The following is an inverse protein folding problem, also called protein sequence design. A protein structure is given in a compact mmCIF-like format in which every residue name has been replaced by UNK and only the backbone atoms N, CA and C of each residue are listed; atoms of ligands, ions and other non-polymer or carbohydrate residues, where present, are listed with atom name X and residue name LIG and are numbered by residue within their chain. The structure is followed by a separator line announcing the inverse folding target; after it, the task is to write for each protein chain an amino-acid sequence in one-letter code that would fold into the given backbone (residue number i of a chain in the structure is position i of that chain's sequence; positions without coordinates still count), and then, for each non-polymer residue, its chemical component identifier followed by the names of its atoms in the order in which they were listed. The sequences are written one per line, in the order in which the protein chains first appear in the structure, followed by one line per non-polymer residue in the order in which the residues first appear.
data_IF_721497307656
#
_entry.id   IF_721497307656
#
_cell.length_a   1.000
_cell.length_b   1.000
_cell.length_c   1.000
_cell.angle_alpha   90.00
_cell.angle_beta   90.00
_cell.angle_gamma   90.00
#
_symmetry.space_group_name_H-M   'P 1'
#
loop_
_entity.id
_entity.type
_entity.pdbx_description
1 polymer ?
#
# COMPACT_ATOMS: atom_id res chain seq x y z
N UNK A 1 4.79 -37.82 44.14
CA UNK A 1 5.11 -38.00 42.95
C UNK A 1 5.07 -36.87 42.09
N UNK A 2 6.03 -35.60 41.63
CA UNK A 2 6.23 -34.98 41.04
C UNK A 2 6.04 -34.81 39.57
N UNK A 3 4.62 -34.49 39.40
CA UNK A 3 4.31 -34.83 37.77
C UNK A 3 5.47 -34.21 36.71
N UNK A 4 6.12 -34.88 35.87
CA UNK A 4 7.15 -34.49 34.78
C UNK A 4 6.56 -33.63 34.18
N UNK A 5 7.32 -32.40 33.84
CA UNK A 5 7.29 -31.13 33.66
C UNK A 5 7.80 -31.66 31.93
N UNK A 6 7.49 -32.36 31.26
CA UNK A 6 7.53 -32.34 29.81
C UNK A 6 7.23 -30.98 28.97
N UNK A 7 7.73 -30.04 28.31
CA UNK A 7 7.66 -28.80 27.52
C UNK A 7 6.61 -29.17 26.82
N UNK A 8 5.99 -30.63 25.97
CA UNK A 8 5.41 -31.06 25.40
C UNK A 8 3.37 -31.11 26.00
N UNK A 9 3.88 -30.90 27.05
CA UNK A 9 2.74 -31.45 28.19
C UNK A 9 1.96 -29.39 28.69
N UNK A 10 3.06 -28.47 28.26
CA UNK A 10 2.75 -26.91 28.67
C UNK A 10 1.70 -26.04 27.24
N UNK A 11 2.37 -26.94 26.23
CA UNK A 11 2.39 -26.13 24.83
C UNK A 11 0.71 -26.55 24.18
N UNK A 12 0.31 -27.88 25.06
CA UNK A 12 -1.08 -27.88 25.13
C UNK A 12 -2.46 -27.77 26.00
N UNK A 13 -3.04 -26.58 26.54
CA UNK A 13 -4.36 -26.86 26.75
C UNK A 13 -4.51 -25.14 26.52
N UNK A 14 -4.75 -24.51 25.13
CA UNK A 14 -5.09 -23.68 24.81
C UNK A 14 -6.95 -24.28 24.37
N UNK A 15 -7.97 -24.28 25.34
CA UNK A 15 -9.35 -24.93 24.80
C UNK A 15 -10.10 -24.26 23.39
N UNK A 16 -10.36 -25.41 22.51
CA UNK A 16 -11.18 -24.65 21.63
C UNK A 16 -11.94 -23.80 21.41
N UNK A 17 -12.57 -23.29 22.96
CA UNK A 17 -13.51 -22.12 22.87
C UNK A 17 -12.48 -20.75 22.91
N UNK A 18 -11.40 -20.73 23.34
CA UNK A 18 -10.34 -19.81 23.52
C UNK A 18 -9.50 -19.51 22.05
N UNK A 19 -9.65 -20.49 21.49
CA UNK A 19 -9.14 -20.56 20.10
C UNK A 19 -9.99 -19.47 19.13
N UNK A 20 -11.51 -19.69 19.50
CA UNK A 20 -12.86 -19.23 19.02
C UNK A 20 -12.38 -18.04 19.17
N UNK A 21 -13.07 -17.59 20.48
CA UNK A 21 -12.21 -16.28 21.03
C UNK A 21 -10.76 -15.58 20.58
N UNK A 22 -10.13 -16.02 20.48
CA UNK A 22 -8.69 -15.56 19.61
C UNK A 22 -9.13 -15.27 18.16
N UNK A 23 -9.96 -16.04 17.37
CA UNK A 23 -10.46 -16.11 15.93
C UNK A 23 -11.25 -14.82 15.83
N UNK A 24 -12.57 -14.44 16.63
CA UNK A 24 -13.45 -13.71 17.08
C UNK A 24 -12.80 -12.35 16.74
N UNK A 25 -11.88 -12.74 18.02
CA UNK A 25 -10.97 -10.83 17.89
C UNK A 25 -10.17 -10.23 16.96
N UNK A 26 -9.47 -11.51 16.19
CA UNK A 26 -8.36 -11.06 15.36
C UNK A 26 -9.02 -10.70 13.76
N UNK A 27 -10.41 -11.13 13.87
CA UNK A 27 -11.34 -11.07 12.82
C UNK A 27 -11.89 -10.00 12.42
N UNK A 28 -12.49 -9.67 13.76
CA UNK A 28 -12.80 -8.22 14.67
C UNK A 28 -12.15 -7.12 13.90
N UNK A 29 -10.52 -7.16 14.40
CA UNK A 29 -9.37 -6.38 13.85
C UNK A 29 -9.32 -6.05 12.49
N UNK A 30 -9.29 -7.45 12.04
CA UNK A 30 -8.96 -7.44 10.59
C UNK A 30 -9.86 -6.45 9.89
N UNK A 31 -11.39 -7.23 9.92
CA UNK A 31 -11.99 -6.38 9.47
C UNK A 31 -12.38 -4.60 9.47
N UNK A 32 -11.54 -3.86 10.78
CA UNK A 32 -12.13 -2.39 10.88
C UNK A 32 -11.02 -1.83 9.83
N UNK A 33 -9.47 -2.78 10.09
CA UNK A 33 -8.33 -2.16 9.69
C UNK A 33 -8.86 -2.22 7.98
N UNK A 34 -9.17 -2.96 8.09
CA UNK A 34 -9.80 -3.18 6.44
C UNK A 34 -10.88 -2.22 6.03
N UNK A 35 -11.60 -1.65 6.86
CA UNK A 35 -12.70 -0.78 6.21
C UNK A 35 -12.28 0.74 6.30
N UNK A 36 -11.26 0.70 7.47
CA UNK A 36 -10.27 2.27 7.49
C UNK A 36 -9.46 2.77 6.21
N UNK A 37 -8.64 1.37 5.60
CA UNK A 37 -8.15 1.71 4.77
C UNK A 37 -9.45 1.79 3.09
N UNK A 38 -10.06 0.95 3.43
CA UNK A 38 -11.22 1.31 2.06
C UNK A 38 -11.90 2.68 2.14
N UNK A 39 -11.77 3.10 2.87
CA UNK A 39 -12.07 4.75 3.39
C UNK A 39 -10.77 5.48 3.15
N UNK A 40 -10.29 5.08 3.63
CA UNK A 40 -8.62 6.09 3.06
C UNK A 40 -8.47 7.03 4.85
N UNK A 41 -8.94 6.23 5.69
CA UNK A 41 -9.40 7.20 7.00
C UNK A 41 -7.96 7.24 8.17
N UNK A 42 -7.19 7.93 8.99
CA UNK A 42 -6.37 7.91 9.70
C UNK A 42 -7.07 6.35 10.60
N UNK A 43 -6.10 5.58 11.31
CA UNK A 43 -6.41 4.52 12.43
C UNK A 43 -6.26 4.72 13.75
N UNK A 44 -5.28 5.68 14.01
CA UNK A 44 -5.13 6.13 15.45
C UNK A 44 -5.80 7.10 15.84
N UNK A 45 -6.32 7.49 17.14
CA UNK A 45 -5.91 8.64 17.70
C UNK A 45 -5.14 9.13 18.48
N UNK A 46 -4.81 10.77 18.62
CA UNK A 46 -4.10 11.54 19.52
C UNK A 46 -3.97 10.61 21.24
N UNK A 47 -5.13 10.40 21.46
CA UNK A 47 -5.21 10.00 22.59
C UNK A 47 -6.13 8.23 22.47
N UNK A 48 -5.30 7.56 22.80
CA UNK A 48 -5.89 5.84 22.48
C UNK A 48 -5.68 5.51 24.09
N UNK A 49 -6.23 6.16 25.49
CA UNK A 49 -6.57 6.12 26.60
C UNK A 49 -7.81 4.99 26.58
N UNK A 50 -8.13 4.51 27.91
CA UNK A 50 -9.51 3.76 28.00
C UNK A 50 -10.68 4.46 27.91
N UNK A 51 -9.97 5.40 28.97
CA UNK A 51 -11.25 6.83 29.14
C UNK A 51 -11.36 7.90 28.12
N UNK A 52 -11.16 7.78 27.01
CA UNK A 52 -10.62 8.68 26.12
C UNK A 52 -11.74 9.24 25.35
N UNK A 53 -12.17 10.00 25.38
CA UNK A 53 -13.76 10.29 24.45
C UNK A 53 -13.55 10.38 23.17
N UNK A 54 -12.14 10.14 22.20
CA UNK A 54 -11.92 10.16 20.83
C UNK A 54 -10.43 8.70 20.81
N UNK A 55 -10.48 7.52 21.21
CA UNK A 55 -10.15 7.11 21.19
C UNK A 55 -9.00 6.66 20.20
N UNK A 56 -9.25 7.13 18.66
CA UNK A 56 -8.95 6.86 17.37
C UNK A 56 -9.74 5.98 16.47
N UNK A 57 -10.03 6.11 15.38
CA UNK A 57 -10.72 5.29 14.43
C UNK A 57 -10.70 3.69 15.02
N UNK A 58 -9.37 3.19 15.02
CA UNK A 58 -9.84 1.93 15.22
C UNK A 58 -10.48 0.87 16.43
N UNK A 59 -9.69 2.11 17.50
CA UNK A 59 -10.75 1.33 18.85
C UNK A 59 -12.16 2.11 18.83
N UNK A 60 -12.41 2.94 18.44
CA UNK A 60 -13.76 3.51 17.99
C UNK A 60 -14.63 2.10 17.29
N UNK A 61 -14.07 2.18 16.30
CA UNK A 61 -14.97 1.22 15.25
C UNK A 61 -15.22 -0.12 15.98
N UNK A 62 -14.22 -0.73 16.71
CA UNK A 62 -14.10 -1.99 17.35
C UNK A 62 -15.48 -2.03 18.78
N UNK A 63 -15.02 -1.04 19.72
CA UNK A 63 -16.48 -0.67 20.62
C UNK A 63 -17.29 -0.83 19.73
N UNK A 64 -17.72 0.06 18.50
CA UNK A 64 -18.86 0.18 18.11
C UNK A 64 -19.91 -1.38 16.90
N UNK A 65 -17.98 -2.18 17.06
CA UNK A 65 -18.57 -3.55 16.69
C UNK A 65 -18.97 -4.63 17.91
N UNK A 66 -18.85 -3.94 18.80
CA UNK A 66 -19.12 -4.62 20.75
C UNK A 66 -19.96 -4.36 20.88
N UNK A 67 -20.49 -2.84 20.61
CA UNK A 67 -21.94 -2.28 21.07
C UNK A 67 -23.16 -3.04 20.35
N UNK A 68 -23.13 -3.74 19.15
CA UNK A 68 -24.12 -4.20 18.02
C UNK A 68 -23.56 -6.21 18.02
N UNK A 69 -22.80 -6.70 19.07
CA UNK A 69 -22.67 -8.35 19.01
C UNK A 69 -21.77 -8.59 20.31
N UNK A 70 -22.98 -9.16 20.96
CA UNK A 70 -22.55 -9.84 22.69
C UNK A 70 -20.95 -10.31 22.61
N UNK A 71 -21.35 -11.44 21.81
CA UNK A 71 -20.35 -12.41 21.34
C UNK A 71 -19.39 -11.91 20.89
N UNK A 72 -18.51 -10.52 20.43
CA UNK A 72 -17.69 -9.51 20.14
C UNK A 72 -17.30 -8.80 21.51
N UNK A 73 -18.08 -8.20 22.22
CA UNK A 73 -18.25 -7.77 23.22
C UNK A 73 -17.66 -8.44 24.15
N UNK A 74 -17.97 -9.47 24.50
CA UNK A 74 -17.48 -10.35 25.63
C UNK A 74 -15.85 -10.59 24.89
N UNK A 75 -15.32 -10.60 24.06
CA UNK A 75 -13.90 -11.00 23.74
C UNK A 75 -12.99 -9.82 23.48
N UNK A 76 -13.41 -8.54 23.63
CA UNK A 76 -12.51 -7.66 22.34
C UNK A 76 -12.18 -6.09 23.97
N UNK A 77 -11.74 -5.39 23.13
CA UNK A 77 -11.08 -4.48 23.90
C UNK A 77 -10.47 -4.75 25.64
N UNK A 78 -11.10 -4.57 26.46
CA UNK A 78 -11.06 -4.90 27.85
C UNK A 78 -11.11 -5.92 28.44
N UNK A 79 -11.93 -6.90 27.82
CA UNK A 79 -12.35 -8.22 28.13
C UNK A 79 -12.09 -9.26 27.17
N UNK A 80 -10.86 -8.91 26.72
CA UNK A 80 -9.35 -9.88 26.12
C UNK A 80 -8.38 -9.70 26.84
N UNK A 81 -8.01 -11.00 27.42
CA UNK A 81 -6.73 -10.99 28.27
C UNK A 81 -5.48 -10.46 27.71
N UNK A 82 -4.78 -10.06 29.08
CA UNK A 82 -3.40 -9.51 28.68
C UNK A 82 -3.05 -9.07 27.10
N UNK A 83 -1.90 -9.46 26.53
CA UNK A 83 -1.36 -8.78 24.89
C UNK A 83 -2.30 -9.46 23.87
N UNK A 84 -3.50 -10.12 24.10
CA UNK A 84 -4.33 -10.52 23.11
C UNK A 84 -5.51 -9.92 22.65
N UNK A 85 -5.15 -8.73 22.74
CA UNK A 85 -6.01 -7.50 22.36
C UNK A 85 -5.92 -7.20 20.74
N UNK A 86 -5.34 -7.36 19.95
CA UNK A 86 -4.60 -7.18 18.66
C UNK A 86 -4.76 -6.00 18.00
N UNK A 87 -4.98 -5.10 18.93
CA UNK A 87 -5.32 -3.68 18.68
C UNK A 87 -3.80 -2.85 18.98
N UNK A 88 -2.86 -3.33 19.05
CA UNK A 88 -1.21 -2.41 18.99
C UNK A 88 -1.25 -1.54 17.25
N UNK A 89 -0.79 -0.45 17.47
CA UNK A 89 0.18 0.12 16.50
C UNK A 89 0.74 -0.81 15.42
N UNK A 90 1.70 -1.42 15.97
CA UNK A 90 2.39 -2.49 15.38
C UNK A 90 1.40 -3.50 14.05
N UNK A 91 0.02 -4.21 15.21
CA UNK A 91 0.08 -5.24 14.79
C UNK A 91 -1.20 -4.65 13.51
N UNK A 92 -1.85 -3.28 13.86
CA UNK A 92 -2.63 -2.72 12.53
C UNK A 92 -1.72 -2.57 11.47
N UNK A 93 -0.39 -2.44 11.24
CA UNK A 93 0.46 -1.94 10.43
C UNK A 93 0.55 -3.13 9.92
N UNK A 94 0.44 -4.51 10.60
CA UNK A 94 0.89 -6.17 9.72
C UNK A 94 -0.15 -6.43 9.36
N UNK A 95 -1.35 -6.59 9.55
CA UNK A 95 -2.98 -6.39 9.33
C UNK A 95 -2.64 -5.89 7.93
N UNK A 96 -2.61 -4.26 7.61
CA UNK A 96 -2.43 -3.91 6.53
C UNK A 96 -1.40 -4.10 5.67
N UNK A 97 -0.41 -4.37 6.06
CA UNK A 97 0.32 -4.92 4.99
C UNK A 97 0.81 -5.74 4.71
N UNK A 98 -0.58 -7.30 4.83
CA UNK A 98 -0.71 -8.29 4.60
C UNK A 98 -1.86 -8.08 3.75
N UNK A 99 -2.75 -7.11 4.29
CA UNK A 99 -4.11 -6.59 2.98
C UNK A 99 -3.36 -5.87 1.60
N UNK A 100 -2.47 -4.73 1.61
CA UNK A 100 -1.67 -4.48 0.93
C UNK A 100 -1.28 -5.32 -0.17
N UNK A 101 -0.80 -6.27 0.36
CA UNK A 101 0.31 -7.64 -0.43
C UNK A 101 -0.99 -8.46 -1.17
N UNK A 102 -2.12 -8.68 -0.52
CA UNK A 102 -2.85 -9.46 -0.94
C UNK A 102 -3.48 -9.30 -2.09
N UNK A 103 -3.62 -7.73 -2.31
CA UNK A 103 -4.33 -6.91 -3.11
C UNK A 103 -3.19 -6.72 -4.68
N UNK A 104 -2.06 -6.75 -4.42
CA UNK A 104 -1.26 -6.74 -5.39
C UNK A 104 -0.53 -7.71 -5.51
N UNK A 105 -0.72 -9.10 -5.06
CA UNK A 105 -1.09 -10.34 -5.66
C UNK A 105 -2.52 -10.62 -6.66
N UNK A 106 -3.24 -9.75 -6.41
CA UNK A 106 -4.38 -9.78 -7.32
C UNK A 106 -4.76 -9.27 -8.36
N UNK A 107 -3.60 -8.13 -8.15
CA UNK A 107 -3.32 -7.29 -9.57
C UNK A 107 -2.54 -8.00 -10.37
N UNK A 108 -1.50 -8.55 -9.87
CA UNK A 108 -0.45 -9.52 -10.54
C UNK A 108 -1.24 -10.79 -11.47
N UNK A 109 -1.98 -11.51 -10.72
CA UNK A 109 -3.29 -12.89 -10.97
C UNK A 109 -3.75 -11.88 -12.29
N UNK A 110 -4.87 -10.74 -12.20
CA UNK A 110 -5.42 -9.90 -13.03
C UNK A 110 -4.61 -9.39 -14.27
N UNK A 111 -3.28 -9.20 -14.30
CA UNK A 111 -2.35 -8.94 -15.20
C UNK A 111 -1.91 -10.41 -16.29
N UNK A 112 -1.91 -11.54 -15.07
CA UNK A 112 -1.37 -12.15 -15.80
C UNK A 112 0.03 -12.62 -16.79
N UNK A 113 0.14 -13.19 -17.62
CA UNK A 113 1.61 -13.47 -18.80
C UNK A 113 1.30 -12.18 -19.87
N UNK A 114 0.12 -10.86 -19.56
CA UNK A 114 -0.26 -10.09 -20.23
C UNK A 114 0.92 -9.02 -20.37
N UNK A 115 0.55 -8.39 -21.44
CA UNK A 115 1.58 -7.21 -21.39
C UNK A 115 0.90 -5.87 -20.65
N UNK A 116 1.50 -4.63 -19.79
CA UNK A 116 1.40 -3.55 -19.02
C UNK A 116 2.20 -2.53 -19.43
N UNK A 117 1.80 -1.78 -19.07
CA UNK A 117 2.66 -0.25 -19.21
C UNK A 117 2.43 0.64 -17.39
N UNK A 118 3.38 1.28 -17.32
CA UNK A 118 4.08 1.72 -15.65
C UNK A 118 3.85 3.66 -16.54
N UNK A 119 2.80 3.55 -15.24
CA UNK A 119 3.05 5.42 -15.27
C UNK A 119 3.91 5.21 -13.69
N UNK A 120 4.54 6.45 -13.93
CA UNK A 120 5.35 6.65 -12.39
C UNK A 120 5.39 8.34 -12.70
N UNK A 121 4.96 8.42 -11.13
CA UNK A 121 5.27 10.54 -11.04
C UNK A 121 5.99 10.44 -9.32
N UNK A 122 6.93 11.08 -9.18
CA UNK A 122 7.36 11.73 -7.92
C UNK A 122 6.41 13.09 -7.38
N UNK A 123 6.95 12.69 -5.99
CA UNK A 123 6.60 13.57 -4.73
C UNK A 123 7.29 13.49 -3.82
N UNK A 124 7.66 15.02 -2.98
CA UNK A 124 8.43 15.08 -2.03
C UNK A 124 7.03 15.00 -0.63
N UNK A 125 7.40 14.50 -0.23
CA UNK A 125 6.55 14.12 1.40
C UNK A 125 7.13 15.34 2.36
N UNK A 126 6.35 15.15 3.52
CA UNK A 126 6.12 16.29 4.44
C UNK A 126 7.86 15.74 5.42
N UNK A 127 8.84 15.24 5.38
CA UNK A 127 10.35 15.11 5.88
C UNK A 127 10.97 15.41 4.54
N UNK A 128 10.71 16.14 3.49
CA UNK A 128 11.60 16.25 2.36
C UNK A 128 12.30 15.26 1.68
N UNK A 129 11.59 13.72 1.67
CA UNK A 129 12.04 12.71 0.76
C UNK A 129 10.93 12.16 -0.05
N UNK A 130 11.77 11.90 -1.53
CA UNK A 130 11.01 11.68 -2.96
C UNK A 130 10.67 10.73 -2.21
N UNK A 131 9.15 10.65 -2.87
CA UNK A 131 8.35 9.15 -2.91
C UNK A 131 7.80 8.93 -4.68
N UNK A 132 8.10 8.01 -5.02
CA UNK A 132 7.53 7.22 -6.28
C UNK A 132 6.68 6.77 -6.41
N UNK A 133 5.36 7.35 -6.85
CA UNK A 133 4.25 6.21 -7.12
C UNK A 133 4.40 6.03 -8.34
N UNK A 134 3.88 4.32 -8.61
CA UNK A 134 3.84 3.33 -9.58
C UNK A 134 2.56 3.00 -9.79
N UNK A 135 2.13 3.09 -10.85
CA UNK A 135 0.92 2.71 -11.44
C UNK A 135 0.92 1.57 -12.99
N UNK A 136 0.13 0.58 -12.81
CA UNK A 136 0.41 -0.70 -13.80
C UNK A 136 -0.83 -0.30 -14.54
N UNK A 137 -0.84 -0.15 -15.84
CA UNK A 137 -1.75 -0.16 -16.67
C UNK A 137 -1.87 -1.28 -17.87
N UNK A 138 -3.20 -1.91 -18.08
CA UNK A 138 -3.12 -3.08 -18.23
C UNK A 138 -4.40 -3.21 -19.09
N UNK A 139 -4.47 -4.52 -20.25
CA UNK A 139 -6.40 -4.86 -20.34
C UNK A 139 -6.41 -6.18 -19.91
N UNK A 140 -7.41 -5.91 -19.05
CA UNK A 140 -8.00 -6.87 -18.15
C UNK A 140 -8.47 -8.04 -18.90
N UNK A 141 -8.31 -9.31 -18.24
CA UNK A 141 -9.36 -10.55 -19.41
C UNK A 141 -10.52 -10.56 -19.65
N UNK A 142 -11.49 -9.24 -19.55
CA UNK A 142 -12.67 -8.60 -20.20
C UNK A 142 -12.10 -7.86 -21.25
N UNK A 143 -11.28 -7.22 -21.74
CA UNK A 143 -10.76 -6.71 -22.98
C UNK A 143 -10.83 -5.04 -22.16
N UNK A 144 -11.05 -4.83 -21.21
CA UNK A 144 -11.42 -3.30 -20.57
C UNK A 144 -10.24 -2.71 -20.08
N UNK A 145 -9.51 -1.84 -20.41
CA UNK A 145 -8.03 -0.79 -19.92
C UNK A 145 -8.76 -0.82 -18.38
N UNK A 146 -7.63 -0.73 -17.88
CA UNK A 146 -7.59 -1.24 -16.80
C UNK A 146 -6.60 0.02 -15.78
N UNK A 147 -6.28 0.64 -14.99
CA UNK A 147 -5.39 1.06 -14.28
C UNK A 147 -5.47 0.83 -12.63
N UNK A 148 -4.64 0.64 -12.19
CA UNK A 148 -3.95 0.05 -10.39
C UNK A 148 -2.74 1.00 -10.05
N UNK A 149 -3.07 1.81 -9.04
CA UNK A 149 -1.99 1.92 -7.90
C UNK A 149 -1.73 0.61 -7.25
N UNK A 150 0.09 0.99 -7.40
CA UNK A 150 0.82 -1.03 -7.30
C UNK A 150 1.64 -0.81 -6.20
N UNK A 151 2.39 0.52 -6.19
CA UNK A 151 3.39 0.74 -5.22
C UNK A 151 3.68 2.06 -5.22
N UNK A 152 4.02 2.76 -3.54
CA UNK A 152 5.02 3.79 -3.17
C UNK A 152 5.73 3.25 -2.57
N UNK A 153 6.93 4.00 -2.98
CA UNK A 153 8.26 3.49 -3.24
C UNK A 153 9.38 4.62 -2.63
N UNK A 154 9.87 5.52 -1.75
CA UNK A 154 10.87 5.89 -1.14
C UNK A 154 11.90 5.92 -1.59
N UNK A 155 12.37 7.04 -2.31
CA UNK A 155 13.82 6.66 -3.16
C UNK A 155 14.58 7.92 -2.25
N UNK A 156 15.95 7.62 -2.26
CA UNK A 156 17.14 8.00 -1.55
C UNK A 156 17.79 9.42 -2.14
N UNK A 157 17.57 9.10 -3.67
CA UNK A 157 17.92 10.62 -4.66
C UNK A 157 16.93 9.65 -5.84
N UNK A 158 17.12 10.77 -7.31
CA UNK A 158 16.24 11.05 -8.14
C UNK A 158 16.60 10.93 -9.70
N UNK A 159 18.17 9.92 -9.31
CA UNK A 159 18.98 9.75 -10.39
C UNK A 159 18.31 9.05 -11.28
N UNK A 160 18.27 8.81 -12.98
CA UNK A 160 17.41 8.07 -13.64
C UNK A 160 17.97 6.40 -12.90
N UNK A 161 19.03 6.05 -12.86
CA UNK A 161 19.46 4.90 -12.49
C UNK A 161 18.48 4.82 -11.14
N UNK A 162 18.87 5.39 -10.50
CA UNK A 162 18.14 4.83 -8.84
C UNK A 162 16.34 4.98 -9.31
N UNK A 163 15.64 5.62 -9.88
CA UNK A 163 14.67 5.51 -10.24
C UNK A 163 13.80 4.01 -10.85
N UNK A 164 14.90 3.94 -12.30
CA UNK A 164 15.12 2.66 -12.58
C UNK A 164 15.79 1.98 -11.72
N UNK A 165 16.06 1.00 -11.20
CA UNK A 165 16.32 0.52 -10.35
C UNK A 165 14.90 0.32 -9.32
N UNK A 166 14.37 1.38 -8.69
CA UNK A 166 13.06 1.35 -7.81
C UNK A 166 12.25 0.73 -8.54
N UNK A 167 11.79 0.92 -9.66
CA UNK A 167 11.21 0.73 -10.31
C UNK A 167 11.05 -1.37 -10.64
N UNK A 168 12.15 -1.43 -11.07
CA UNK A 168 12.98 -2.92 -10.95
C UNK A 168 12.33 -4.08 -10.29
N UNK A 169 12.80 -2.98 -9.08
CA UNK A 169 12.42 -3.81 -7.40
C UNK A 169 11.53 -4.17 -7.03
N UNK A 170 10.23 -2.89 -7.95
CA UNK A 170 8.43 -3.30 -7.14
C UNK A 170 8.12 -4.35 -8.13
N UNK A 171 8.87 -4.04 -9.60
CA UNK A 171 8.07 -5.01 -10.86
C UNK A 171 8.11 -6.69 -10.40
N UNK A 172 9.84 -6.69 -10.39
CA UNK A 172 10.45 -7.99 -9.64
C UNK A 172 10.14 -8.74 -8.53
N UNK A 173 9.84 -7.76 -7.39
CA UNK A 173 9.33 -8.29 -6.05
C UNK A 173 7.98 -8.99 -6.32
N UNK A 174 7.00 -8.59 -7.43
CA UNK A 174 5.66 -9.42 -8.06
C UNK A 174 5.63 -10.27 -9.21
N UNK A 175 6.92 -10.66 -9.67
CA UNK A 175 7.36 -10.83 -10.76
C UNK A 175 6.49 -10.52 -12.05
N UNK A 176 6.68 -9.30 -12.15
CA UNK A 176 6.05 -8.16 -13.54
C UNK A 176 7.65 -8.11 -14.28
N UNK A 177 7.30 -9.69 -15.37
CA UNK A 177 8.71 -9.60 -16.09
C UNK A 177 9.06 -7.94 -16.58
N UNK A 178 10.23 -7.15 -17.17
CA UNK A 178 10.54 -6.07 -17.52
C UNK A 178 10.22 -6.28 -19.05
N UNK A 179 10.67 -7.07 -19.78
CA UNK A 179 10.12 -7.90 -21.30
C UNK A 179 8.81 -7.89 -21.45
N UNK A 180 7.79 -7.50 -20.53
CA UNK A 180 6.35 -7.82 -20.95
C UNK A 180 6.20 -5.84 -21.07
N UNK A 181 6.69 -5.05 -20.70
CA UNK A 181 6.33 -3.67 -20.69
C UNK A 181 6.42 -3.18 -22.28
N UNK A 182 5.06 -2.32 -21.95
CA UNK A 182 4.85 -2.00 -23.32
C UNK A 182 4.51 -0.10 -23.24
N UNK A 183 4.87 0.29 -22.43
CA UNK A 183 4.61 1.59 -22.38
C UNK A 183 4.76 2.36 -20.80
N UNK A 184 5.57 3.98 -21.07
CA UNK A 184 6.15 4.33 -19.79
C UNK A 184 5.64 5.45 -19.80
N UNK A 185 4.93 6.13 -18.73
CA UNK A 185 4.51 7.05 -18.58
C UNK A 185 5.18 8.31 -17.72
N UNK A 186 5.66 9.12 -17.82
CA UNK A 186 6.63 9.78 -16.39
C UNK A 186 6.57 11.64 -16.83
N UNK A 187 6.66 12.25 -16.15
CA UNK A 187 6.69 13.40 -16.18
C UNK A 187 8.32 14.64 -17.14
N UNK A 188 8.08 14.96 -17.24
CA UNK A 188 9.16 16.11 -18.47
C UNK A 188 10.92 16.06 -17.28
N UNK A 189 10.88 15.76 -16.30
CA UNK A 189 12.23 16.02 -15.63
C UNK A 189 13.01 15.31 -16.40
N UNK A 190 14.16 16.07 -16.38
CA UNK A 190 15.54 15.24 -17.03
C UNK A 190 15.88 14.16 -16.81
N UNK A 191 15.43 13.69 -15.59
CA UNK A 191 15.90 12.11 -14.90
C UNK A 191 15.26 10.99 -15.59
N UNK A 192 13.74 11.49 -16.02
CA UNK A 192 12.58 10.59 -16.05
C UNK A 192 12.51 11.00 -17.75
N UNK A 193 12.64 12.13 -18.01
CA UNK A 193 12.21 11.59 -20.06
C UNK A 193 13.13 12.46 -20.24
N UNK A 194 14.64 12.13 -19.97
CA UNK A 194 15.63 12.60 -20.53
C UNK A 194 16.17 12.09 -21.67
N UNK A 195 17.16 12.15 -22.70
CA UNK A 195 16.97 11.32 -24.26
C UNK A 195 18.01 10.61 -24.29
N UNK A 196 19.10 10.60 -23.40
CA UNK A 196 20.40 9.80 -23.35
C UNK A 196 20.04 8.87 -21.90
N UNK A 197 20.00 9.49 -21.02
CA UNK A 197 20.29 8.92 -19.89
C UNK A 197 19.25 9.60 -18.65
N UNK A 198 18.02 9.88 -19.21
CA UNK A 198 16.60 9.37 -18.45
C UNK A 198 16.33 7.94 -18.26
N UNK A 199 15.12 7.84 -17.17
CA UNK A 199 14.56 6.54 -16.36
C UNK A 199 13.79 5.82 -18.27
N UNK A 200 13.24 6.91 -19.27
CA UNK A 200 12.92 6.35 -20.31
C UNK A 200 13.88 5.45 -21.27
N UNK A 201 14.86 6.71 -21.29
CA UNK A 201 16.33 6.07 -22.26
C UNK A 201 16.76 4.85 -21.90
N UNK A 202 17.08 4.91 -20.66
CA UNK A 202 17.44 3.46 -19.71
C UNK A 202 16.39 2.35 -20.07
N UNK A 203 15.15 2.56 -19.98
CA UNK A 203 14.37 1.56 -20.31
C UNK A 203 13.93 1.09 -21.49
N UNK A 204 13.96 2.43 -22.42
CA UNK A 204 14.28 1.72 -23.83
C UNK A 204 15.59 1.14 -24.21
N UNK A 205 16.36 0.64 -23.50
CA UNK A 205 17.34 0.23 -24.34
C UNK A 205 18.03 -1.14 -23.46
N UNK A 206 16.46 -1.55 -22.63
CA UNK A 206 16.13 -2.80 -22.34
C UNK A 206 14.79 -3.63 -22.96
N UNK A 207 14.27 -2.65 -22.59
CA UNK A 207 13.05 -2.78 -23.90
C UNK A 207 12.10 -1.96 -24.67
N UNK A 208 12.64 -2.15 -25.85
CA UNK A 208 12.74 -1.53 -27.13
C UNK A 208 11.31 -1.09 -27.32
N UNK A 209 10.35 -1.85 -26.94
CA UNK A 209 8.78 -1.68 -26.86
C UNK A 209 7.86 -0.87 -26.35
N UNK A 210 8.94 -0.43 -24.90
CA UNK A 210 8.11 -0.15 -23.98
C UNK A 210 7.96 1.65 -24.46
N UNK A 211 6.81 2.35 -24.99
CA UNK A 211 6.93 3.19 -25.44
C UNK A 211 6.58 4.40 -24.84
N UNK A 212 6.85 5.63 -24.99
CA UNK A 212 7.25 6.70 -23.81
C UNK A 212 6.34 7.34 -24.38
N UNK A 213 5.41 8.09 -23.10
CA UNK A 213 4.03 9.03 -23.16
C UNK A 213 4.29 10.09 -22.16
N UNK A 214 4.55 11.23 -22.54
CA UNK A 214 4.79 12.42 -21.32
C UNK A 214 3.44 12.75 -20.90
N UNK A 215 3.81 12.95 -19.76
CA UNK A 215 2.27 13.60 -18.61
C UNK A 215 1.90 14.55 -18.93
N UNK A 216 0.59 14.76 -20.01
CA UNK A 216 -0.14 15.89 -20.31
C UNK A 216 -0.52 16.92 -19.35
N UNK A 217 -0.75 16.59 -17.95
CA UNK A 217 -0.97 17.41 -17.20
C UNK A 217 -0.12 18.16 -16.53
N UNK A 218 1.62 17.52 -16.53
CA UNK A 218 2.63 18.59 -16.74
C UNK A 218 2.70 19.52 -17.56
N UNK A 219 2.85 18.65 -19.07
CA UNK A 219 2.57 19.89 -20.15
C UNK A 219 1.44 21.03 -19.83
N UNK A 220 0.36 20.92 -19.47
CA UNK A 220 -0.66 21.83 -19.20
C UNK A 220 -0.27 22.94 -18.82
N UNK A 221 0.02 22.26 -17.18
CA UNK A 221 0.37 23.22 -15.95
C UNK A 221 1.60 24.20 -16.23
N UNK A 222 2.94 23.29 -17.32
CA UNK A 222 3.97 24.01 -17.43
C UNK A 222 3.33 25.46 -19.05
N UNK A 223 2.70 25.28 -19.55
CA UNK A 223 2.05 26.36 -20.79
C UNK A 223 1.55 27.12 -20.04
N UNK A 224 0.62 27.22 -19.21
CA UNK A 224 -0.30 27.87 -18.32
C UNK A 224 0.80 28.79 -17.43
N UNK A 225 1.78 28.22 -16.41
CA UNK A 225 2.78 29.06 -15.94
C UNK A 225 3.10 30.01 -16.71
N UNK A 226 4.09 29.57 -17.60
CA UNK A 226 4.66 30.22 -19.08
C UNK A 226 3.40 31.71 -19.79
N UNK A 227 2.43 31.08 -20.09
CA UNK A 227 1.62 31.89 -20.51
C UNK A 227 1.00 33.21 -19.21
N UNK A 228 1.31 32.40 -18.41
CA UNK A 228 0.91 33.80 -16.99
C UNK A 228 1.79 34.90 -16.69
N UNK A 229 3.10 34.04 -17.37
CA UNK A 229 4.70 34.67 -16.45
C UNK A 229 4.58 35.94 -17.44
N UNK A 230 3.84 35.92 -19.05
CA UNK A 230 4.19 36.62 -20.11
C UNK A 230 2.73 37.90 -20.24
N UNK A 231 1.91 37.24 -19.02
CA UNK A 231 0.73 38.63 -19.20
C UNK A 231 1.11 39.44 -18.11
N UNK A 232 1.32 40.78 -18.37
CA UNK A 232 1.56 41.83 -16.64
C UNK A 232 0.04 41.85 -15.99
N UNK A 233 0.65 41.75 -14.38
CA UNK A 233 -0.26 41.93 -13.70
C UNK A 233 -2.03 42.72 -13.92
N UNK A 234 -3.06 42.49 -14.33
CA UNK A 234 -3.87 43.32 -14.74
C UNK A 234 -4.14 43.95 -13.42
#
# INVERSE_FOLDING_TARGET
MKPSGHIDKVIQRISGEEVLKHRLRLKTTIMVVKQLALQGSSFRGHDEYEDSLNPGNVLAWIDFAAKLNDQIHGVVLRNAPGNAKYISPSIQKEILGIIAHRVRCKIREEIGDSCFSILVDEAVDEAGREQMYVILRYVSSHGILTERFFALKSVAETSAETLKQAICEVLSQYDLQIEKLRGQGYEGASNMSGHFNGAKALFLRDCPYAYFVHCFAHKLQLALLTSAKVCDPI
#
